data_IF_766792436014
#
_entry.id   IF_766792436014
#
_cell.length_a   1.000
_cell.length_b   1.000
_cell.length_c   1.000
_cell.angle_alpha   90.00
_cell.angle_beta   90.00
_cell.angle_gamma   90.00
#
_symmetry.space_group_name_H-M   'P 1'
#
loop_
_entity.id
_entity.type
_entity.pdbx_description
1 polymer ?
#
# COMPACT_ATOMS: atom_id res chain seq x y z
N UNK A 1 -69.49 -69.97 48.37
CA UNK A 1 -69.66 -69.31 49.79
C UNK A 1 -69.41 -67.54 49.45
N UNK A 2 -70.85 -67.31 49.42
CA UNK A 2 -71.87 -66.16 50.45
C UNK A 2 -70.40 -65.44 51.05
N UNK A 3 -70.57 -63.93 50.70
CA UNK A 3 -71.09 -62.97 51.43
C UNK A 3 -71.66 -61.65 50.14
N UNK A 4 -72.95 -61.62 50.44
CA UNK A 4 -73.80 -60.55 50.06
C UNK A 4 -73.47 -59.04 50.95
N UNK A 5 -73.10 -58.32 50.93
CA UNK A 5 -74.16 -57.08 51.54
C UNK A 5 -74.15 -55.54 51.15
N UNK A 6 -75.33 -54.99 51.02
CA UNK A 6 -76.40 -54.06 50.50
C UNK A 6 -76.58 -53.21 50.83
N UNK A 7 -76.44 -52.10 50.35
CA UNK A 7 -77.09 -50.81 49.94
C UNK A 7 -76.86 -50.04 51.53
N UNK A 8 -76.60 -48.86 50.80
CA UNK A 8 -77.04 -47.66 51.88
C UNK A 8 -77.49 -46.27 50.60
N UNK A 9 -78.63 -46.02 50.10
CA UNK A 9 -79.49 -45.78 49.18
C UNK A 9 -79.36 -43.69 50.47
N UNK A 10 -78.72 -43.08 49.12
CA UNK A 10 -78.91 -41.60 49.43
C UNK A 10 -78.93 -40.89 47.97
N UNK A 11 -80.59 -40.51 48.31
CA UNK A 11 -81.57 -40.07 46.58
C UNK A 11 -81.19 -38.62 46.77
N UNK A 12 -81.12 -38.22 45.83
CA UNK A 12 -82.08 -37.01 45.41
C UNK A 12 -81.11 -36.30 43.45
N UNK A 13 -82.33 -36.84 42.55
CA UNK A 13 -82.09 -36.17 41.58
C UNK A 13 -81.54 -34.80 41.22
N UNK A 14 -80.93 -34.20 40.01
CA UNK A 14 -81.13 -33.40 38.82
C UNK A 14 -80.48 -33.44 38.18
N UNK A 15 -81.03 -34.34 37.25
CA UNK A 15 -81.25 -33.39 35.40
C UNK A 15 -79.71 -33.72 34.83
N UNK A 16 -79.55 -34.41 33.87
CA UNK A 16 -78.64 -33.90 32.74
C UNK A 16 -79.20 -32.82 32.04
N UNK A 17 -78.55 -32.09 31.14
CA UNK A 17 -78.60 -30.81 30.26
C UNK A 17 -77.20 -30.61 29.54
N UNK A 18 -77.43 -31.27 28.24
CA UNK A 18 -76.02 -31.18 27.59
C UNK A 18 -75.30 -30.08 27.17
N UNK A 19 -74.48 -29.91 27.51
CA UNK A 19 -73.78 -29.11 27.17
C UNK A 19 -72.53 -28.92 26.11
N UNK A 20 -72.07 -28.90 24.74
CA UNK A 20 -71.00 -28.42 23.85
C UNK A 20 -69.57 -29.15 24.47
N UNK A 21 -68.83 -29.43 23.56
CA UNK A 21 -67.38 -29.16 23.49
C UNK A 21 -66.43 -28.06 23.41
N UNK A 22 -66.40 -27.59 24.37
CA UNK A 22 -65.32 -26.24 24.72
C UNK A 22 -63.73 -27.01 23.86
N UNK A 23 -63.69 -26.21 22.82
CA UNK A 23 -62.25 -25.50 22.17
C UNK A 23 -61.65 -25.21 22.87
N UNK A 24 -60.48 -25.55 23.66
CA UNK A 24 -59.26 -25.14 24.36
C UNK A 24 -59.00 -23.63 23.90
N UNK A 25 -58.67 -22.86 24.90
CA UNK A 25 -58.43 -21.54 24.40
C UNK A 25 -56.82 -20.85 24.49
N UNK A 26 -56.12 -20.33 23.22
CA UNK A 26 -55.15 -20.32 22.77
C UNK A 26 -54.70 -18.85 23.43
N UNK A 27 -53.46 -18.83 24.66
CA UNK A 27 -53.17 -17.87 25.21
C UNK A 27 -52.63 -16.81 24.05
N UNK A 28 -53.06 -15.44 23.96
CA UNK A 28 -52.60 -14.29 22.99
C UNK A 28 -51.11 -13.85 23.52
N UNK A 29 -49.78 -13.77 22.43
CA UNK A 29 -48.95 -13.96 22.67
C UNK A 29 -48.31 -12.62 23.04
N UNK A 30 -48.60 -12.27 24.42
CA UNK A 30 -48.43 -10.88 24.94
C UNK A 30 -46.64 -10.70 24.74
N UNK A 31 -46.04 -11.39 25.02
CA UNK A 31 -44.62 -11.35 24.52
C UNK A 31 -44.11 -10.18 23.08
N UNK A 32 -44.72 -10.63 22.22
CA UNK A 32 -44.88 -9.65 20.74
C UNK A 32 -45.04 -8.09 20.83
N UNK A 33 -45.64 -7.78 21.95
CA UNK A 33 -46.08 -6.32 22.68
C UNK A 33 -44.75 -6.21 23.56
N UNK A 34 -44.11 -6.35 23.63
CA UNK A 34 -42.79 -5.83 24.37
C UNK A 34 -41.62 -5.90 23.88
N UNK A 35 -41.29 -7.07 22.27
CA UNK A 35 -40.60 -7.00 21.69
C UNK A 35 -40.37 -6.17 20.60
N UNK A 36 -41.35 -5.86 20.51
CA UNK A 36 -41.82 -4.99 18.98
C UNK A 36 -40.82 -3.65 19.34
N UNK A 37 -40.95 -2.80 20.69
CA UNK A 37 -40.90 -1.39 21.20
C UNK A 37 -39.15 -1.94 21.51
N UNK A 38 -38.48 -2.94 21.92
CA UNK A 38 -37.53 -3.10 22.41
C UNK A 38 -36.46 -2.86 21.33
N UNK A 39 -36.96 -3.95 20.22
CA UNK A 39 -36.53 -4.07 18.77
C UNK A 39 -36.43 -2.37 17.92
N UNK A 40 -37.35 -1.20 18.41
CA UNK A 40 -37.62 -0.08 17.59
C UNK A 40 -36.64 0.68 18.46
N UNK A 41 -36.71 0.57 20.07
CA UNK A 41 -35.57 1.42 20.53
C UNK A 41 -34.14 1.05 19.88
N UNK A 42 -33.70 -0.34 20.50
CA UNK A 42 -32.56 -0.74 19.70
C UNK A 42 -32.53 -0.12 18.41
N UNK A 43 -32.70 -0.07 17.01
CA UNK A 43 -33.01 0.48 15.60
C UNK A 43 -32.52 1.78 15.91
N UNK A 44 -33.37 2.62 16.76
CA UNK A 44 -33.50 4.29 17.00
C UNK A 44 -31.87 4.21 17.51
N UNK A 45 -31.52 3.68 18.46
CA UNK A 45 -30.34 3.74 19.27
C UNK A 45 -28.91 3.71 18.39
N UNK A 46 -29.02 2.47 17.50
CA UNK A 46 -28.23 2.10 16.58
C UNK A 46 -28.16 3.13 15.10
N UNK A 47 -29.55 3.78 15.09
CA UNK A 47 -29.11 4.93 14.31
C UNK A 47 -28.34 6.25 14.95
N UNK A 48 -28.89 6.28 15.80
CA UNK A 48 -28.43 8.03 16.57
C UNK A 48 -26.72 8.04 17.05
N UNK A 49 -26.68 6.40 17.32
CA UNK A 49 -25.31 6.21 18.04
C UNK A 49 -24.57 5.36 16.70
N UNK A 50 -23.74 5.59 15.90
CA UNK A 50 -23.40 4.59 14.85
C UNK A 50 -21.98 3.96 15.28
N UNK A 51 -22.06 2.99 15.61
CA UNK A 51 -20.04 1.88 15.95
C UNK A 51 -19.25 2.96 15.44
N UNK A 52 -18.38 3.59 15.71
CA UNK A 52 -17.05 4.00 15.05
C UNK A 52 -16.09 2.69 14.83
N UNK A 53 -16.49 1.57 15.42
CA UNK A 53 -15.81 0.43 14.92
C UNK A 53 -16.33 -0.90 14.31
N UNK A 54 -15.75 -0.65 13.14
CA UNK A 54 -16.48 -2.05 12.18
C UNK A 54 -16.31 -3.66 12.68
N UNK A 55 -15.14 -3.96 13.47
CA UNK A 55 -14.63 -5.02 13.75
C UNK A 55 -15.48 -5.95 14.37
N UNK A 56 -16.59 -5.46 15.60
CA UNK A 56 -18.05 -6.45 15.34
C UNK A 56 -18.45 -7.13 14.46
N UNK A 57 -18.89 -6.14 13.13
CA UNK A 57 -19.63 -6.46 12.31
C UNK A 57 -19.65 -7.74 10.60
N UNK A 58 -18.13 -7.72 11.47
CA UNK A 58 -17.25 -9.00 10.71
C UNK A 58 -18.10 -10.51 10.95
N UNK A 59 -18.01 -10.10 12.16
CA UNK A 59 -18.08 -11.31 13.05
C UNK A 59 -18.89 -11.70 13.27
N UNK A 60 -20.39 -11.03 12.74
CA UNK A 60 -21.70 -11.64 13.05
C UNK A 60 -22.65 -12.08 11.32
N UNK A 61 -21.76 -10.91 10.55
CA UNK A 61 -22.64 -11.03 8.83
C UNK A 61 -21.75 -10.40 7.91
N UNK A 62 -21.12 -10.63 7.19
CA UNK A 62 -20.47 -10.21 5.85
C UNK A 62 -20.90 -9.80 5.04
N UNK A 63 -22.42 -9.97 4.46
CA UNK A 63 -23.46 -9.59 3.65
C UNK A 63 -23.90 -8.17 3.93
N UNK A 64 -23.98 -8.27 5.11
CA UNK A 64 -24.75 -7.04 5.55
C UNK A 64 -23.51 -5.31 5.96
N UNK A 65 -22.64 -6.05 5.79
CA UNK A 65 -21.54 -4.84 6.46
C UNK A 65 -21.12 -4.53 4.77
N UNK A 66 -21.15 -5.06 3.75
CA UNK A 66 -21.20 -4.16 2.42
C UNK A 66 -21.84 -3.87 1.92
N UNK A 67 -23.20 -4.16 2.22
CA UNK A 67 -24.58 -3.21 1.89
C UNK A 67 -24.24 -1.98 2.75
N UNK A 68 -23.88 -2.23 4.09
CA UNK A 68 -24.16 -0.72 4.76
C UNK A 68 -22.33 0.08 4.38
N UNK A 69 -21.74 -0.39 3.81
CA UNK A 69 -20.46 0.50 3.09
C UNK A 69 -20.97 1.10 1.98
N UNK A 70 -22.08 0.64 1.22
CA UNK A 70 -22.44 1.26 0.23
C UNK A 70 -23.65 2.33 0.17
N UNK A 71 -24.56 2.05 1.51
CA UNK A 71 -25.38 2.93 1.93
C UNK A 71 -25.00 4.56 2.41
N UNK A 72 -23.36 4.59 3.13
CA UNK A 72 -22.85 5.57 3.84
C UNK A 72 -22.27 6.84 2.82
N UNK A 73 -23.22 7.61 1.97
CA UNK A 73 -22.33 8.75 1.58
C UNK A 73 -21.14 8.73 1.46
N UNK A 74 -20.12 9.00 0.23
CA UNK A 74 -18.75 8.90 0.23
C UNK A 74 -18.13 10.10 1.55
N UNK A 75 -17.27 10.09 2.02
CA UNK A 75 -16.49 10.77 3.14
C UNK A 75 -16.56 12.33 2.43
N UNK A 76 -16.80 13.24 2.69
CA UNK A 76 -16.84 14.21 1.93
C UNK A 76 -15.43 14.82 1.71
N UNK A 77 -15.32 14.69 0.60
CA UNK A 77 -13.50 14.87 0.07
C UNK A 77 -13.09 16.08 0.87
N UNK A 78 -11.92 15.91 1.37
CA UNK A 78 -11.31 16.29 2.60
C UNK A 78 -10.55 17.62 1.57
N UNK A 79 -10.90 18.45 2.15
CA UNK A 79 -9.53 19.89 1.48
C UNK A 79 -8.60 19.55 1.74
N UNK A 80 -7.86 19.95 0.49
CA UNK A 80 -6.34 19.56 -0.01
C UNK A 80 -5.68 21.07 0.94
N UNK A 81 -4.33 20.22 1.67
CA UNK A 81 -3.57 21.25 2.00
C UNK A 81 -2.60 22.27 0.92
N UNK A 82 -2.14 23.43 1.49
CA UNK A 82 -1.33 23.77 0.73
C UNK A 82 -0.29 23.29 0.37
N UNK A 83 0.14 22.05 0.64
CA UNK A 83 1.23 21.53 0.22
C UNK A 83 1.28 20.43 -0.75
N UNK A 84 0.06 19.96 -0.51
CA UNK A 84 -0.77 19.07 -1.25
C UNK A 84 -0.98 19.52 -2.94
N UNK A 85 -1.62 20.88 -2.44
CA UNK A 85 -1.62 21.50 -3.85
C UNK A 85 -0.67 22.06 -4.33
N UNK A 86 0.35 22.59 -4.23
CA UNK A 86 1.58 22.78 -4.35
C UNK A 86 2.44 21.82 -5.14
N UNK A 87 2.71 20.21 -4.31
CA UNK A 87 3.12 19.65 -4.96
C UNK A 87 2.38 18.44 -6.30
N UNK A 88 0.80 18.93 -6.33
CA UNK A 88 0.08 18.61 -7.64
C UNK A 88 0.49 19.58 -8.65
N UNK A 89 0.61 20.53 -8.10
CA UNK A 89 1.16 21.65 -9.77
C UNK A 89 2.36 21.41 -9.94
N UNK A 90 3.40 21.21 -9.32
CA UNK A 90 4.58 21.13 -9.50
C UNK A 90 4.86 19.29 -10.10
N UNK A 91 4.12 18.66 -10.02
CA UNK A 91 4.37 16.86 -10.54
C UNK A 91 3.32 17.06 -11.72
N UNK A 92 2.37 17.97 -11.88
CA UNK A 92 1.88 17.97 -13.24
C UNK A 92 2.10 18.60 -14.07
N UNK A 93 3.16 19.89 -14.10
CA UNK A 93 3.74 20.69 -14.78
C UNK A 93 4.99 19.66 -15.20
N UNK A 94 5.86 19.43 -14.14
CA UNK A 94 6.94 18.41 -15.21
C UNK A 94 6.58 17.18 -16.04
N UNK A 95 5.16 16.84 -15.79
CA UNK A 95 4.81 15.74 -15.85
C UNK A 95 4.20 16.18 -18.20
N UNK A 96 3.73 17.45 -17.70
CA UNK A 96 3.18 18.16 -19.37
C UNK A 96 4.82 18.65 -19.63
N UNK A 97 6.05 19.01 -19.20
CA UNK A 97 7.06 18.96 -19.88
C UNK A 97 7.36 18.29 -21.05
N UNK A 98 7.78 19.49 -21.86
CA UNK A 98 8.45 18.26 -23.13
C UNK A 98 9.94 17.82 -23.07
N UNK A 99 9.92 16.71 -23.46
CA UNK A 99 11.58 15.72 -22.44
C UNK A 99 12.62 17.05 -23.16
N UNK A 100 13.32 17.12 -22.24
CA UNK A 100 15.07 18.07 -23.32
C UNK A 100 15.71 16.65 -23.90
N UNK A 101 15.08 15.78 -24.98
CA UNK A 101 15.74 14.92 -25.99
C UNK A 101 17.07 15.82 -26.41
N UNK A 102 18.26 15.25 -26.15
CA UNK A 102 19.52 15.20 -26.43
C UNK A 102 19.71 14.48 -27.79
N UNK A 103 20.49 15.19 -28.69
CA UNK A 103 21.41 14.19 -30.31
C UNK A 103 22.36 13.37 -29.02
N UNK A 104 23.30 13.90 -27.70
CA UNK A 104 23.27 12.49 -27.20
C UNK A 104 23.15 12.10 -25.93
N UNK A 105 21.59 11.77 -26.38
CA UNK A 105 21.12 11.23 -24.45
C UNK A 105 21.91 9.87 -24.33
N UNK A 106 21.78 9.70 -23.04
CA UNK A 106 22.64 8.89 -21.95
C UNK A 106 21.98 8.21 -20.95
N UNK A 107 22.04 7.02 -20.88
CA UNK A 107 21.66 6.56 -19.73
C UNK A 107 22.73 6.52 -18.24
N UNK A 108 22.15 7.06 -17.28
CA UNK A 108 22.90 6.71 -15.82
C UNK A 108 22.74 5.95 -15.06
N UNK A 109 24.02 5.02 -15.18
CA UNK A 109 23.85 4.09 -13.89
C UNK A 109 24.34 4.67 -12.91
N UNK A 110 23.35 4.01 -11.88
CA UNK A 110 23.46 4.23 -10.22
C UNK A 110 24.06 3.09 -9.65
N UNK A 111 25.13 3.47 -9.13
CA UNK A 111 25.89 1.97 -8.42
C UNK A 111 25.63 2.52 -7.49
N UNK A 112 24.87 1.58 -6.23
CA UNK A 112 24.66 1.88 -4.82
C UNK A 112 25.39 0.45 -4.08
N UNK A 113 26.74 0.63 -3.52
CA UNK A 113 27.17 -0.13 -2.97
C UNK A 113 27.47 0.26 -1.48
N UNK A 114 28.06 -1.34 -1.06
CA UNK A 114 28.77 -1.01 0.17
C UNK A 114 30.31 -0.86 0.65
N UNK A 115 30.93 -1.19 -0.97
CA UNK A 115 32.48 -1.05 -1.23
C UNK A 115 32.60 -1.22 -2.50
N UNK A 116 33.84 -2.28 -2.76
CA UNK A 116 34.45 -2.60 -3.83
C UNK A 116 33.25 -2.59 -4.92
N UNK A 117 33.57 -3.14 -6.12
CA UNK A 117 32.53 -3.59 -7.51
C UNK A 117 32.93 -4.98 -7.86
N UNK A 118 32.57 -6.14 -7.06
CA UNK A 118 33.65 -7.44 -7.68
C UNK A 118 33.51 -7.87 -9.17
N UNK A 119 31.88 -7.22 -10.09
CA UNK A 119 31.55 -7.20 -11.09
C UNK A 119 32.45 -6.37 -12.07
N UNK A 120 33.17 -5.37 -11.59
CA UNK A 120 33.50 -4.35 -12.65
C UNK A 120 34.13 -4.77 -13.47
N UNK A 121 34.92 -5.46 -14.12
CA UNK A 121 35.70 -6.20 -15.23
C UNK A 121 34.36 -6.67 -16.23
N UNK A 122 33.14 -6.98 -15.90
CA UNK A 122 31.62 -7.52 -16.06
C UNK A 122 31.58 -6.09 -17.13
N UNK A 123 31.09 -4.98 -16.14
CA UNK A 123 30.45 -3.86 -16.66
C UNK A 123 31.45 -3.31 -17.39
N UNK A 124 33.02 -3.15 -17.26
CA UNK A 124 34.08 -2.34 -17.98
C UNK A 124 33.48 -2.94 -19.34
N UNK A 125 33.44 -4.36 -19.57
CA UNK A 125 33.66 -5.12 -21.27
C UNK A 125 31.65 -4.48 -21.92
N UNK A 126 31.17 -4.19 -20.89
CA UNK A 126 29.56 -4.38 -21.49
C UNK A 126 29.55 -2.43 -21.82
N UNK A 127 29.98 -1.85 -21.25
CA UNK A 127 30.42 0.01 -21.33
C UNK A 127 31.19 0.26 -22.95
N UNK A 128 32.40 -1.02 -22.91
CA UNK A 128 33.44 -0.72 -23.89
C UNK A 128 33.01 -0.67 -25.45
N UNK A 129 33.36 0.47 -25.88
CA UNK A 129 32.99 0.53 -27.75
C UNK A 129 31.51 1.69 -27.78
N UNK A 130 30.72 2.11 -26.21
CA UNK A 130 29.85 2.98 -26.28
C UNK A 130 29.55 4.55 -24.88
N UNK A 131 31.23 5.13 -25.11
CA UNK A 131 31.33 6.02 -24.76
C UNK A 131 30.61 7.20 -25.46
N UNK A 132 29.97 8.41 -24.59
CA UNK A 132 28.75 8.90 -24.87
C UNK A 132 27.80 8.84 -24.95
N UNK A 133 26.91 7.59 -24.31
CA UNK A 133 25.67 7.03 -24.31
C UNK A 133 25.59 6.86 -23.23
N UNK A 134 26.62 6.31 -22.12
CA UNK A 134 26.33 6.64 -20.87
C UNK A 134 26.97 7.04 -20.06
N UNK A 135 26.59 7.34 -18.53
CA UNK A 135 27.55 7.95 -17.81
C UNK A 135 27.33 7.08 -16.10
N UNK A 136 28.33 7.07 -15.32
CA UNK A 136 28.19 5.82 -14.33
C UNK A 136 28.62 7.15 -12.99
N UNK A 137 27.37 6.98 -11.91
CA UNK A 137 27.65 7.30 -10.69
C UNK A 137 27.90 6.27 -9.25
N UNK A 138 28.80 6.29 -8.83
CA UNK A 138 29.15 5.36 -7.78
C UNK A 138 28.75 5.96 -6.55
N UNK A 139 27.74 5.13 -5.06
CA UNK A 139 28.17 5.77 -3.96
C UNK A 139 28.27 4.52 -3.26
N UNK A 140 29.30 4.68 -2.57
CA UNK A 140 30.08 3.50 -1.60
C UNK A 140 29.79 3.87 -0.02
N UNK A 141 28.55 3.32 0.43
CA UNK A 141 28.20 3.23 1.97
C UNK A 141 29.40 3.16 3.00
N UNK A 142 30.23 1.99 2.95
CA UNK A 142 31.47 1.88 4.11
C UNK A 142 32.67 2.52 3.61
N UNK A 143 32.90 2.05 2.55
CA UNK A 143 34.57 1.93 1.93
C UNK A 143 34.50 2.49 0.73
N UNK A 144 35.89 3.14 0.79
CA UNK A 144 36.06 3.94 -0.74
C UNK A 144 36.30 2.82 -1.93
N UNK A 145 35.96 2.44 -2.90
CA UNK A 145 36.39 1.59 -3.68
C UNK A 145 37.87 1.81 -4.45
N UNK A 146 38.53 1.11 -4.64
CA UNK A 146 39.72 1.51 -5.61
C UNK A 146 39.25 0.86 -6.75
N UNK A 147 39.28 1.93 -7.92
CA UNK A 147 38.39 1.31 -9.60
C UNK A 147 39.73 0.99 -10.29
N UNK A 148 39.85 0.08 -11.12
CA UNK A 148 40.98 -0.79 -12.12
C UNK A 148 40.16 0.05 -13.72
N UNK A 149 38.63 -0.56 -13.81
CA UNK A 149 38.32 0.46 -15.27
C UNK A 149 38.17 1.29 -15.08
N UNK A 150 38.52 2.31 -16.28
CA UNK A 150 38.41 3.95 -16.84
C UNK A 150 37.08 3.88 -16.26
N UNK A 151 35.96 3.48 -16.83
CA UNK A 151 34.79 3.84 -16.33
C UNK A 151 34.11 4.26 -14.98
N UNK A 152 34.87 3.86 -14.41
CA UNK A 152 34.27 3.46 -13.04
C UNK A 152 35.94 4.56 -11.82
N UNK A 153 36.67 4.85 -12.39
CA UNK A 153 37.67 6.05 -12.03
C UNK A 153 37.06 7.07 -11.78
N UNK A 154 37.35 8.03 -10.88
CA UNK A 154 36.20 8.76 -10.18
C UNK A 154 34.74 9.22 -10.52
N UNK A 155 34.18 7.82 -10.50
CA UNK A 155 33.00 8.62 -10.58
C UNK A 155 31.96 8.40 -8.94
N UNK A 156 32.83 7.99 -8.25
CA UNK A 156 32.25 7.90 -7.00
C UNK A 156 31.61 9.52 -6.38
N UNK A 157 30.51 9.44 -6.22
CA UNK A 157 29.66 11.08 -5.69
C UNK A 157 30.22 10.86 -3.94
N UNK A 158 29.90 12.19 -3.07
CA UNK A 158 29.60 12.21 -2.18
C UNK A 158 28.64 11.36 -1.30
N UNK A 159 29.14 10.31 -0.31
CA UNK A 159 28.29 9.00 -0.15
C UNK A 159 28.10 9.37 1.20
N UNK A 160 27.45 8.82 2.06
CA UNK A 160 26.48 8.96 2.97
C UNK A 160 26.47 7.21 3.59
N UNK A 161 26.88 7.04 5.49
CA UNK A 161 26.19 5.88 5.43
C UNK A 161 25.12 5.37 5.26
N UNK A 162 24.96 3.93 5.22
CA UNK A 162 23.24 3.66 4.46
C UNK A 162 23.29 2.53 5.30
N UNK A 163 22.00 2.05 6.42
CA UNK A 163 21.54 1.02 7.03
C UNK A 163 20.55 0.41 5.91
N UNK A 164 20.68 -1.11 6.07
CA UNK A 164 19.73 -1.81 5.78
C UNK A 164 18.23 -1.97 6.35
N UNK A 165 17.19 -1.75 5.00
CA UNK A 165 15.90 -1.35 5.57
C UNK A 165 15.75 -0.33 6.40
N UNK A 166 16.48 0.86 6.29
CA UNK A 166 16.40 2.41 6.81
C UNK A 166 16.49 3.40 5.38
N UNK A 167 15.69 4.09 6.00
CA UNK A 167 14.94 5.57 4.81
C UNK A 167 16.74 6.00 4.26
N UNK A 168 17.78 5.75 5.02
CA UNK A 168 19.54 6.26 4.42
C UNK A 168 19.29 5.62 3.30
N UNK A 169 18.92 4.23 2.70
CA UNK A 169 19.18 3.73 1.65
C UNK A 169 18.27 4.74 0.24
N UNK A 170 17.08 5.19 0.51
CA UNK A 170 16.31 6.16 -0.49
C UNK A 170 17.20 7.27 -0.25
N UNK A 171 17.62 7.86 0.91
CA UNK A 171 18.85 9.27 0.58
C UNK A 171 19.83 8.54 -0.21
N UNK A 172 20.48 7.73 -0.29
CA UNK A 172 21.24 7.26 -1.21
C UNK A 172 21.19 7.15 -2.20
N UNK A 173 19.98 6.93 -2.82
CA UNK A 173 19.23 6.77 -3.72
C UNK A 173 18.94 8.49 -4.44
N UNK A 174 18.49 8.90 -3.51
CA UNK A 174 18.28 10.35 -4.10
C UNK A 174 19.96 11.10 -4.57
N UNK A 175 20.51 10.94 -3.70
CA UNK A 175 22.10 11.67 -4.17
C UNK A 175 22.38 11.26 -4.76
N UNK A 176 22.39 10.07 -5.44
CA UNK A 176 22.89 9.61 -6.97
C UNK A 176 22.20 9.93 -8.21
N UNK A 177 20.59 10.36 -7.76
CA UNK A 177 19.83 10.84 -8.48
C UNK A 177 20.21 12.44 -9.05
N UNK A 178 20.08 13.10 -8.01
CA UNK A 178 20.94 14.52 -7.98
C UNK A 178 21.86 14.62 -8.49
N UNK A 179 22.80 14.23 -8.82
CA UNK A 179 24.47 13.90 -9.11
C UNK A 179 24.23 13.76 -10.73
N UNK A 180 23.41 12.33 -10.97
CA UNK A 180 23.46 12.39 -12.35
C UNK A 180 22.37 13.12 -13.14
N UNK A 181 21.64 14.06 -12.50
CA UNK A 181 20.35 14.87 -12.87
C UNK A 181 21.41 16.24 -13.59
N UNK A 182 22.16 16.78 -12.83
CA UNK A 182 23.49 17.56 -13.42
C UNK A 182 23.92 17.49 -14.81
N UNK A 183 23.93 16.28 -15.41
CA UNK A 183 23.69 16.24 -16.70
C UNK A 183 22.80 16.01 -17.43
N UNK A 184 21.91 17.58 -18.26
CA UNK A 184 21.24 17.12 -18.94
C UNK A 184 20.90 16.22 -20.19
N UNK A 185 21.99 15.03 -20.71
CA UNK A 185 22.56 14.19 -21.53
C UNK A 185 21.73 13.11 -20.82
N UNK A 186 21.52 13.04 -19.42
CA UNK A 186 21.13 11.85 -18.98
C UNK A 186 19.36 11.79 -19.02
N UNK A 187 19.18 10.90 -19.60
CA UNK A 187 17.65 10.89 -19.98
C UNK A 187 16.90 9.63 -19.74
N UNK A 188 17.56 9.39 -19.07
CA UNK A 188 17.36 7.42 -18.27
C UNK A 188 18.14 7.08 -17.39
N UNK A 189 17.73 6.41 -16.10
CA UNK A 189 18.42 6.13 -14.69
C UNK A 189 17.83 4.89 -14.48
N UNK A 190 19.01 3.50 -14.10
CA UNK A 190 19.42 2.70 -13.68
C UNK A 190 20.21 2.63 -12.45
N UNK A 191 19.07 2.07 -11.61
CA UNK A 191 19.90 1.62 -10.32
C UNK A 191 20.02 0.13 -9.92
N UNK A 192 21.46 -0.54 -9.41
CA UNK A 192 21.96 -1.16 -9.57
C UNK A 192 22.85 -0.99 -7.72
N UNK A 193 23.21 -2.59 -7.69
CA UNK A 193 23.99 -2.91 -6.52
C UNK A 193 25.50 -3.49 -6.83
N UNK A 194 26.63 -3.78 -5.99
CA UNK A 194 27.62 -4.64 -6.37
C UNK A 194 27.07 -6.14 -6.90
N UNK A 195 26.35 -6.45 -6.62
CA UNK A 195 25.94 -8.04 -7.33
C UNK A 195 25.23 -7.78 -8.59
N UNK A 196 24.77 -6.70 -9.33
CA UNK A 196 23.65 -6.71 -10.40
C UNK A 196 25.18 -6.99 -11.59
N UNK A 197 24.21 -7.96 -12.51
CA UNK A 197 25.05 -7.92 -13.88
C UNK A 197 24.28 -7.86 -15.23
N UNK A 198 24.72 -7.06 -16.50
CA UNK A 198 23.72 -7.42 -17.16
C UNK A 198 23.28 -8.85 -17.93
N UNK A 199 22.53 -8.69 -18.30
CA UNK A 199 22.22 -10.22 -19.03
C UNK A 199 21.66 -9.95 -20.53
N UNK A 200 21.88 -8.92 -21.30
CA UNK A 200 22.37 -8.31 -22.42
C UNK A 200 23.07 -7.53 -22.78
N UNK A 201 23.63 -7.48 -24.04
CA UNK A 201 24.60 -6.31 -24.44
C UNK A 201 24.20 -4.83 -24.20
N UNK A 202 24.76 -4.54 -25.25
CA UNK A 202 24.70 -2.74 -24.48
C UNK A 202 23.84 -1.82 -25.39
N UNK A 203 24.02 -2.33 -26.47
CA UNK A 203 22.88 -2.18 -27.70
C UNK A 203 21.30 -2.25 -26.96
N UNK A 204 21.04 -3.50 -26.87
CA UNK A 204 19.56 -3.78 -26.60
C UNK A 204 19.20 -3.27 -25.80
N UNK A 205 19.96 -2.78 -24.52
CA UNK A 205 19.37 -2.40 -22.84
C UNK A 205 19.46 -1.03 -23.69
N UNK A 206 20.22 -0.03 -23.87
CA UNK A 206 20.52 0.68 -24.21
C UNK A 206 18.91 1.57 -25.41
N UNK A 207 18.58 0.56 -26.66
CA UNK A 207 17.64 0.80 -26.95
C UNK A 207 16.11 0.61 -26.54
N UNK A 208 16.07 -0.77 -25.66
CA UNK A 208 14.83 -0.47 -25.00
C UNK A 208 14.64 0.66 -24.03
N UNK A 209 15.28 1.10 -23.12
CA UNK A 209 15.10 1.50 -22.49
C UNK A 209 14.76 3.09 -22.88
N UNK A 210 15.74 3.68 -23.68
CA UNK A 210 15.64 5.05 -25.00
C UNK A 210 14.20 4.95 -25.22
N UNK A 211 13.71 4.21 -26.05
CA UNK A 211 12.64 4.02 -26.61
C UNK A 211 10.95 3.54 -26.51
N UNK A 212 11.61 2.94 -24.62
CA UNK A 212 10.28 2.84 -24.08
C UNK A 212 9.78 4.41 -23.20
N UNK A 213 8.31 4.32 -23.46
CA UNK A 213 7.48 5.27 -23.49
C UNK A 213 7.47 5.30 -21.97
N UNK A 214 7.60 4.24 -20.89
CA UNK A 214 7.69 4.15 -19.49
C UNK A 214 8.25 4.20 -18.72
N UNK A 215 8.58 4.34 -17.81
CA UNK A 215 9.42 3.87 -16.20
C UNK A 215 9.26 2.31 -15.74
N UNK A 216 10.51 2.00 -15.45
CA UNK A 216 10.05 0.17 -15.11
C UNK A 216 10.20 0.44 -13.41
N UNK A 217 9.14 0.07 -12.26
CA UNK A 217 8.98 0.08 -11.17
C UNK A 217 8.54 -1.02 -10.77
N UNK A 218 8.77 -2.04 -9.92
CA UNK A 218 7.94 -2.86 -9.20
C UNK A 218 7.00 -2.27 -8.34
N UNK A 219 5.98 -2.74 -8.04
CA UNK A 219 4.65 -2.48 -7.45
C UNK A 219 3.24 -3.44 -7.55
N UNK A 220 3.17 -3.48 -6.27
CA UNK A 220 1.63 -5.01 -6.00
C UNK A 220 1.72 -4.51 -4.55
N UNK A 221 0.23 -5.01 -4.41
CA UNK A 221 0.04 -4.99 -3.10
C UNK A 221 0.51 -6.24 -2.16
N UNK A 222 1.23 -6.45 -1.36
CA UNK A 222 0.97 -7.57 -0.39
C UNK A 222 0.38 -7.47 1.02
N UNK A 223 -0.63 -8.28 1.61
CA UNK A 223 -1.32 -7.78 2.58
C UNK A 223 -0.74 -8.62 3.79
N UNK A 224 0.40 -9.07 3.38
CA UNK A 224 1.03 -9.55 4.51
C UNK A 224 1.88 -8.33 5.66
N UNK A 225 2.49 -8.91 6.44
CA UNK A 225 3.36 -8.30 7.92
C UNK A 225 4.58 -7.57 7.15
N UNK A 226 5.06 -7.60 5.95
CA UNK A 226 5.74 -7.20 5.18
C UNK A 226 5.27 -6.51 3.74
N UNK A 227 4.31 -6.43 3.79
CA UNK A 227 3.86 -5.20 3.07
C UNK A 227 2.95 -4.40 3.55
N UNK A 228 1.72 -4.50 3.26
CA UNK A 228 0.68 -4.07 3.79
C UNK A 228 0.38 -3.85 5.68
N UNK A 229 1.20 -4.76 6.01
CA UNK A 229 1.32 -4.49 7.76
C UNK A 229 2.35 -4.11 8.05
N UNK A 230 3.15 -2.52 7.73
CA UNK A 230 4.02 -1.68 7.46
C UNK A 230 3.70 -0.80 7.55
N UNK A 231 2.01 -0.21 7.08
CA UNK A 231 1.40 0.86 6.79
C UNK A 231 1.11 1.75 7.95
N UNK A 232 1.63 2.79 8.28
CA UNK A 232 0.92 3.42 9.14
C UNK A 232 -0.35 4.76 8.88
N UNK A 233 -1.58 4.60 9.79
CA UNK A 233 -2.17 5.33 9.72
C UNK A 233 -2.08 7.08 9.70
N UNK A 234 -0.74 7.28 10.49
CA UNK A 234 -0.47 8.45 10.43
C UNK A 234 0.32 9.20 9.22
N UNK A 235 0.29 8.13 8.19
CA UNK A 235 0.58 8.59 6.78
C UNK A 235 -0.80 9.04 6.04
N UNK A 236 -1.44 9.49 6.83
CA UNK A 236 -2.93 10.02 5.78
C UNK A 236 -2.94 11.31 6.69
N UNK A 237 -3.43 12.16 5.68
CA UNK A 237 -4.17 12.04 4.40
C UNK A 237 -3.45 11.92 2.91
N UNK A 238 -2.09 12.37 3.06
CA UNK A 238 -1.02 12.36 1.96
C UNK A 238 -1.13 11.18 1.32
N UNK A 239 -0.84 9.60 1.75
CA UNK A 239 -0.38 8.19 1.66
C UNK A 239 -1.87 7.48 2.25
N UNK A 240 -2.87 7.59 1.57
CA UNK A 240 -3.78 6.15 1.22
C UNK A 240 -3.75 5.08 1.56
N UNK A 241 -3.93 4.38 2.57
CA UNK A 241 -3.63 2.79 2.33
C UNK A 241 -3.83 2.20 0.86
N UNK A 242 -4.92 2.70 0.30
CA UNK A 242 -4.84 1.95 -1.34
C UNK A 242 -3.84 2.16 -2.12
N UNK A 243 -3.30 3.65 -1.79
CA UNK A 243 -1.88 3.90 -2.92
C UNK A 243 -0.49 3.68 -1.95
N UNK A 244 -0.35 2.99 -0.55
CA UNK A 244 0.77 2.54 -0.09
C UNK A 244 1.15 0.97 -1.02
N UNK A 245 2.07 0.59 -1.46
CA UNK A 245 2.25 -0.50 -2.56
C UNK A 245 3.80 -0.93 -2.05
N UNK A 246 4.12 -2.45 -2.25
CA UNK A 246 5.08 -2.52 -2.36
C UNK A 246 6.36 -2.81 -3.44
N UNK A 247 7.08 -2.88 -3.66
CA UNK A 247 8.18 -3.44 -4.76
C UNK A 247 9.70 -3.38 -4.29
N UNK A 248 10.48 -4.09 -5.70
CA UNK A 248 11.89 -3.54 -5.64
C UNK A 248 12.12 -2.50 -5.32
N UNK A 249 13.21 -2.45 -4.56
CA UNK A 249 14.11 -0.96 -4.54
C UNK A 249 15.02 -1.03 -6.02
N UNK A 250 15.03 -2.04 -7.05
CA UNK A 250 15.75 -1.59 -8.32
C UNK A 250 14.45 -0.86 -9.72
N UNK A 251 14.69 0.00 -10.08
CA UNK A 251 13.90 0.76 -11.09
C UNK A 251 14.95 0.57 -12.10
N UNK A 252 14.28 1.42 -13.28
CA UNK A 252 14.67 2.17 -14.23
C UNK A 252 13.74 3.09 -14.87
N UNK A 253 14.41 4.06 -15.02
CA UNK A 253 13.00 5.37 -15.18
C UNK A 253 14.01 6.85 -16.01
N UNK A 254 12.65 7.31 -16.70
CA UNK A 254 12.68 8.55 -17.39
C UNK A 254 13.35 9.35 -16.27
N UNK A 255 14.20 10.73 -16.42
CA UNK A 255 14.36 11.95 -16.23
C UNK A 255 13.29 12.36 -15.64
N UNK A 256 12.33 12.78 -16.08
CA UNK A 256 10.99 13.47 -15.30
C UNK A 256 10.61 12.67 -14.15
N UNK A 257 10.65 11.75 -14.31
CA UNK A 257 10.30 11.06 -12.63
C UNK A 257 11.72 11.08 -11.59
N UNK A 258 12.84 10.82 -12.48
CA UNK A 258 13.79 11.51 -11.27
C UNK A 258 13.64 12.89 -10.98
N UNK A 259 12.77 13.69 -11.56
CA UNK A 259 13.03 15.25 -11.09
C UNK A 259 11.65 15.17 -10.17
N UNK A 260 10.70 14.18 -10.12
CA UNK A 260 9.57 14.25 -9.42
C UNK A 260 10.11 13.91 -7.88
N UNK A 261 10.96 12.91 -8.48
CA UNK A 261 11.66 12.34 -6.96
C UNK A 261 12.19 13.69 -6.21
N UNK A 262 13.06 14.23 -6.83
CA UNK A 262 13.64 15.54 -6.40
C UNK A 262 12.92 16.35 -6.12
N UNK A 263 11.66 16.91 -5.74
CA UNK A 263 10.94 17.88 -6.00
C UNK A 263 10.19 17.24 -5.17
N UNK A 264 9.79 16.18 -4.80
CA UNK A 264 8.96 15.51 -3.77
C UNK A 264 10.07 15.45 -2.04
N UNK A 265 9.18 16.63 -1.00
CA UNK A 265 9.36 16.32 -0.42
C UNK A 265 8.33 16.01 0.88
N UNK A 266 7.01 16.00 0.57
CA UNK A 266 5.63 15.99 0.86
C UNK A 266 5.56 14.25 1.36
N UNK A 267 5.60 13.58 0.23
CA UNK A 267 5.37 12.03 0.56
C UNK A 267 6.79 11.30 1.45
N UNK A 268 7.81 12.00 0.51
CA UNK A 268 9.54 11.22 1.46
C UNK A 268 9.06 11.60 2.73
N UNK A 269 8.88 12.94 3.32
CA UNK A 269 8.83 13.00 4.68
C UNK A 269 7.80 12.37 5.09
N UNK A 270 6.70 11.69 5.13
CA UNK A 270 5.89 10.64 5.51
C UNK A 270 6.40 9.36 5.56
N UNK A 271 7.26 8.76 4.47
CA UNK A 271 7.98 7.24 4.40
C UNK A 271 8.86 7.73 5.35
N UNK A 272 9.62 8.64 5.57
CA UNK A 272 11.08 9.17 6.37
C UNK A 272 10.37 8.78 8.10
N UNK A 273 9.42 9.52 8.04
CA UNK A 273 9.09 9.87 9.80
C UNK A 273 8.20 8.54 10.42
N UNK A 274 7.61 7.60 9.99
CA UNK A 274 7.01 6.25 9.35
C UNK A 274 7.60 5.10 9.04
N UNK A 275 8.05 5.26 8.81
CA UNK A 275 8.85 3.86 8.11
C UNK A 275 10.43 3.44 8.66
N UNK A 276 10.35 2.92 10.05
CA UNK A 276 11.53 3.08 11.29
C UNK A 276 11.71 1.56 11.52
N UNK A 277 12.56 0.73 11.46
CA UNK A 277 13.63 -0.48 11.73
C UNK A 277 12.44 -1.29 12.03
N UNK A 278 11.72 -1.40 13.09
CA UNK A 278 10.71 -2.42 13.63
C UNK A 278 10.01 -2.44 11.88
N UNK A 279 9.62 -1.68 11.00
CA UNK A 279 8.79 -1.47 9.54
C UNK A 279 9.99 -1.30 8.83
N UNK A 280 10.70 -2.03 8.67
CA UNK A 280 10.87 -1.48 6.70
C UNK A 280 10.36 -1.32 6.51
N UNK A 281 10.35 0.14 5.43
CA UNK A 281 9.80 0.04 4.23
C UNK A 281 11.05 -0.28 3.16
#
# INVERSE_FOLDING_TARGET
>A
MKATQAWRLGMKDMQMMHASRHRGHLKKPTWIIILVPLVCIFLVLAYIYPPQNFDACYVLSSNGCETISNWLPPAPASELTDDEIASRVVIRDILKTAPIVSINSKIAFLFMTPGALPFEMLWDKFFQGHEGSFSVYVHASKDKPVHFSEYFINREIRSDKVGWGKISMVDAEKRLLANALKDPDNQHFVLLSDSCIPLHDFDYVYNYLMYANTSFVDCFEDPGPHGSGRYSEHMLPEVEKKDFRKGSQWFTMKRQHAIIIMADNLYYTKFRDYCKVNIIC
#
